data_IF_163443865320
#
_entry.id   IF_163443865320
#
_cell.length_a   1.000
_cell.length_b   1.000
_cell.length_c   1.000
_cell.angle_alpha   90.00
_cell.angle_beta   90.00
_cell.angle_gamma   90.00
#
_symmetry.space_group_name_H-M   'P 1'
#
loop_
_entity.id
_entity.type
_entity.pdbx_description
1 polymer ?
#
# COMPACT_ATOMS: atom_id res chain seq x y z
N UNK A 1 -19.16 -13.15 18.49
CA UNK A 1 -18.42 -14.51 17.39
C UNK A 1 -19.79 -14.75 16.06
N UNK A 2 -20.57 -15.36 16.35
CA UNK A 2 -21.81 -15.56 15.56
C UNK A 2 -21.97 -14.38 15.03
N UNK A 3 -22.38 -12.88 15.49
CA UNK A 3 -23.08 -11.79 14.62
C UNK A 3 -21.92 -11.07 13.72
N UNK A 4 -20.60 -11.37 13.96
CA UNK A 4 -19.21 -11.22 12.99
C UNK A 4 -19.43 -12.24 12.24
N UNK A 5 -19.30 -13.60 12.22
CA UNK A 5 -19.57 -14.52 10.83
C UNK A 5 -20.80 -14.23 10.18
N UNK A 6 -21.80 -14.01 10.79
CA UNK A 6 -23.01 -13.74 10.19
C UNK A 6 -22.92 -12.10 9.27
N UNK A 7 -22.25 -11.01 9.48
CA UNK A 7 -21.76 -10.06 9.33
C UNK A 7 -20.94 -10.60 8.01
N UNK A 8 -19.92 -11.33 7.72
CA UNK A 8 -19.16 -11.28 6.66
C UNK A 8 -19.56 -12.24 5.50
N UNK A 9 -20.58 -13.07 5.98
CA UNK A 9 -20.97 -14.29 4.67
C UNK A 9 -22.32 -13.07 4.50
N UNK A 10 -23.01 -12.25 5.21
CA UNK A 10 -23.61 -11.00 4.20
C UNK A 10 -22.77 -10.05 3.58
N UNK A 11 -21.53 -9.82 3.44
CA UNK A 11 -20.90 -9.05 2.28
C UNK A 11 -20.00 -10.52 1.14
N UNK A 12 -20.38 -11.87 1.66
CA UNK A 12 -19.67 -12.66 0.79
C UNK A 12 -18.33 -13.14 0.79
N UNK A 13 -18.01 -12.85 2.35
CA UNK A 13 -16.46 -13.30 2.78
C UNK A 13 -17.14 -14.74 2.97
N UNK A 14 -16.35 -15.63 3.38
CA UNK A 14 -16.35 -16.94 4.27
C UNK A 14 -15.87 -17.16 5.58
N UNK A 15 -17.49 -16.63 5.97
CA UNK A 15 -17.86 -16.41 7.80
C UNK A 15 -17.20 -16.98 8.55
N UNK A 16 -17.33 -18.59 7.48
CA UNK A 16 -17.10 -19.71 8.97
C UNK A 16 -15.80 -20.29 8.37
N UNK A 17 -15.24 -19.65 7.57
CA UNK A 17 -13.94 -19.92 7.48
C UNK A 17 -12.36 -18.90 7.85
N UNK A 18 -13.13 -18.01 8.43
CA UNK A 18 -12.29 -16.84 8.55
C UNK A 18 -12.09 -17.42 10.33
N UNK A 19 -10.46 -17.39 10.52
CA UNK A 19 -10.40 -17.15 11.74
C UNK A 19 -10.49 -16.08 13.21
N UNK A 20 -10.92 -16.33 13.79
CA UNK A 20 -11.48 -15.36 14.82
C UNK A 20 -10.13 -15.24 16.55
N UNK A 21 -9.45 -14.56 16.39
CA UNK A 21 -8.93 -14.36 17.36
C UNK A 21 -9.37 -13.04 18.62
N UNK A 22 -10.11 -14.08 19.80
CA UNK A 22 -9.40 -13.18 20.88
C UNK A 22 -8.59 -13.16 22.22
N UNK A 23 -8.28 -11.63 21.85
CA UNK A 23 -7.26 -11.22 22.56
C UNK A 23 -7.33 -9.72 23.23
N UNK A 24 -6.33 -9.19 23.98
CA UNK A 24 -6.35 -7.40 24.32
C UNK A 24 -5.19 -6.86 23.47
N UNK A 25 -5.22 -6.09 22.70
CA UNK A 25 -3.87 -5.30 21.95
C UNK A 25 -3.33 -4.45 23.10
N UNK A 26 -4.06 -4.02 24.09
CA UNK A 26 -3.42 -2.94 25.11
C UNK A 26 -2.36 -3.74 26.11
N UNK A 27 -3.08 -4.78 26.36
CA UNK A 27 -2.37 -5.80 27.55
C UNK A 27 -0.98 -6.09 27.26
N UNK A 28 -1.43 -6.92 25.91
CA UNK A 28 0.18 -7.05 24.98
C UNK A 28 0.98 -5.82 24.85
N UNK A 29 0.43 -4.69 24.43
CA UNK A 29 1.60 -3.42 24.22
C UNK A 29 2.16 -3.13 25.57
N UNK A 30 1.09 -3.25 27.26
CA UNK A 30 1.50 -3.17 27.77
C UNK A 30 2.83 -3.73 28.98
N UNK A 31 2.49 -5.57 28.40
CA UNK A 31 3.41 -6.22 28.15
C UNK A 31 4.77 -5.65 27.83
N UNK A 32 4.75 -5.46 26.56
CA UNK A 32 5.66 -5.33 25.80
C UNK A 32 6.65 -4.17 26.43
N UNK A 33 5.95 -2.87 26.55
CA UNK A 33 6.03 -1.62 27.18
C UNK A 33 7.01 -1.93 28.48
N UNK A 34 6.54 -2.89 29.51
CA UNK A 34 7.76 -3.69 30.66
C UNK A 34 8.81 -4.13 30.31
N UNK A 35 8.45 -5.18 29.39
CA UNK A 35 9.76 -5.97 28.69
C UNK A 35 9.46 -6.15 27.12
N UNK A 36 10.67 -5.43 26.22
CA UNK A 36 10.48 -5.31 24.92
C UNK A 36 10.83 -6.65 23.89
N UNK A 37 11.66 -7.53 25.28
CA UNK A 37 11.96 -9.01 24.00
C UNK A 37 11.07 -10.19 24.61
N UNK A 38 9.73 -9.77 25.19
CA UNK A 38 8.98 -11.09 26.02
C UNK A 38 8.31 -12.21 24.87
N UNK A 39 9.10 -13.17 24.69
CA UNK A 39 9.12 -14.55 24.05
C UNK A 39 7.68 -15.16 23.71
N UNK A 40 7.39 -15.55 22.73
CA UNK A 40 6.47 -16.68 22.40
C UNK A 40 5.79 -17.72 23.52
N UNK A 41 4.80 -17.56 24.51
CA UNK A 41 5.05 -18.53 25.85
C UNK A 41 5.23 -18.38 27.22
N UNK A 42 5.33 -16.45 27.27
CA UNK A 42 5.67 -16.09 28.11
C UNK A 42 4.51 -14.90 28.94
N UNK A 43 3.52 -14.40 27.80
CA UNK A 43 2.50 -13.67 28.10
C UNK A 43 1.64 -13.84 27.34
N UNK A 44 0.27 -14.28 27.90
CA UNK A 44 -0.86 -15.03 27.70
C UNK A 44 -1.38 -13.80 26.52
N UNK A 45 -0.88 -12.47 26.72
CA UNK A 45 -1.66 -11.23 25.41
C UNK A 45 -1.06 -11.04 24.28
N UNK A 46 0.65 -11.33 24.46
CA UNK A 46 1.56 -11.04 23.51
C UNK A 46 1.13 -12.46 22.59
N UNK A 47 0.94 -13.45 23.29
CA UNK A 47 0.71 -15.00 22.40
C UNK A 47 -0.65 -14.91 21.44
N UNK A 48 -1.57 -13.99 21.66
CA UNK A 48 -2.64 -13.65 21.10
C UNK A 48 -2.04 -13.05 19.73
N UNK A 49 -1.21 -12.51 20.02
CA UNK A 49 -0.72 -11.28 18.61
C UNK A 49 0.65 -12.35 17.98
N UNK A 50 0.92 -13.52 18.61
CA UNK A 50 1.64 -14.19 17.66
C UNK A 50 0.83 -15.01 17.29
N UNK A 51 -0.44 -15.08 17.60
CA UNK A 51 -1.02 -16.36 17.28
C UNK A 51 -1.54 -15.81 16.06
N UNK A 52 -2.43 -14.28 16.03
CA UNK A 52 -2.90 -13.55 15.38
C UNK A 52 -1.73 -13.64 13.79
N UNK A 53 -0.43 -12.72 14.16
CA UNK A 53 0.49 -13.18 12.55
C UNK A 53 0.94 -14.79 12.76
N UNK A 54 0.45 -15.61 12.92
CA UNK A 54 0.96 -17.08 12.35
C UNK A 54 -0.67 -17.29 11.60
N UNK A 55 -1.37 -16.49 12.33
CA UNK A 55 -2.75 -17.31 11.23
C UNK A 55 -3.35 -16.15 9.71
N UNK A 56 -2.42 -14.77 9.80
CA UNK A 56 -2.46 -14.11 8.87
C UNK A 56 -1.10 -14.80 7.61
N UNK A 57 0.05 -15.41 8.22
CA UNK A 57 1.12 -15.81 7.20
C UNK A 57 0.61 -17.11 6.78
N UNK A 58 -0.94 -17.77 7.39
CA UNK A 58 -0.88 -19.14 7.08
C UNK A 58 -2.15 -18.94 5.93
N UNK A 59 -3.31 -18.39 6.71
CA UNK A 59 -4.56 -17.97 5.65
C UNK A 59 -4.51 -17.16 4.74
N UNK A 60 -3.62 -15.51 4.43
CA UNK A 60 -3.76 -14.70 3.47
C UNK A 60 -2.81 -15.48 2.99
N UNK A 61 -2.82 -15.53 1.51
CA UNK A 61 -1.96 -16.31 0.45
C UNK A 61 -1.04 -15.05 -0.15
N UNK A 62 0.02 -15.16 -0.56
CA UNK A 62 1.07 -13.94 -1.00
C UNK A 62 0.38 -13.99 -2.46
N UNK A 63 -0.19 -12.84 -2.72
CA UNK A 63 -0.54 -12.09 -3.86
C UNK A 63 0.59 -12.39 -4.96
N UNK A 64 -0.17 -13.34 -6.41
CA UNK A 64 0.42 -12.70 -7.70
C UNK A 64 1.50 -11.41 -8.36
N UNK A 65 2.40 -11.35 -8.12
CA UNK A 65 2.90 -9.47 -8.47
C UNK A 65 2.81 -9.43 -9.95
N UNK A 66 1.54 -8.45 -10.81
CA UNK A 66 2.05 -8.60 -12.14
C UNK A 66 3.00 -7.07 -12.63
N UNK A 67 4.24 -7.59 -12.41
CA UNK A 67 5.29 -6.96 -12.83
C UNK A 67 5.62 -6.34 -14.71
N UNK A 68 5.70 -7.42 -15.34
CA UNK A 68 5.67 -7.55 -16.63
C UNK A 68 4.18 -6.94 -17.17
N UNK A 69 3.37 -6.74 -15.90
CA UNK A 69 2.23 -5.21 -17.03
C UNK A 69 2.92 -4.00 -17.09
N UNK A 70 1.84 -3.23 -17.90
CA UNK A 70 2.44 -1.44 -17.94
C UNK A 70 2.58 -0.95 -16.51
N UNK A 71 3.50 -0.28 -15.89
CA UNK A 71 3.44 0.63 -14.91
C UNK A 71 1.83 1.24 -14.37
N UNK A 72 1.23 1.32 -13.12
CA UNK A 72 -0.03 2.01 -12.49
C UNK A 72 0.39 1.80 -11.40
N UNK A 73 0.13 3.43 -10.55
CA UNK A 73 0.24 3.58 -9.11
C UNK A 73 -0.78 4.61 -8.77
N UNK A 74 -1.55 4.11 -8.01
CA UNK A 74 -2.40 4.94 -7.40
C UNK A 74 -2.18 5.83 -6.17
N UNK A 75 -1.90 7.19 -6.55
CA UNK A 75 -1.77 8.45 -5.76
C UNK A 75 -2.48 8.60 -4.84
N UNK A 76 -2.43 7.88 -3.10
CA UNK A 76 -2.74 7.95 -2.01
C UNK A 76 -2.44 9.24 -1.21
N UNK A 77 -1.40 9.92 -0.80
CA UNK A 77 -1.06 10.85 -0.46
C UNK A 77 0.32 11.94 -1.76
N UNK A 78 -0.07 13.03 -0.81
CA UNK A 78 1.40 14.09 -1.91
C UNK A 78 2.17 14.43 -0.64
N UNK A 79 3.22 14.88 -0.42
CA UNK A 79 4.48 15.20 0.19
C UNK A 79 5.22 16.16 -0.92
N UNK A 80 5.58 17.83 -0.41
CA UNK A 80 6.27 18.19 -0.58
C UNK A 80 7.26 18.49 -0.20
N UNK A 81 9.08 18.22 -0.69
CA UNK A 81 10.21 18.28 0.48
C UNK A 81 11.03 19.16 -0.17
N UNK A 82 10.72 20.31 0.83
CA UNK A 82 11.45 21.32 0.16
C UNK A 82 12.79 21.10 -0.19
N UNK A 83 13.42 22.17 -1.62
CA UNK A 83 14.61 21.54 -1.86
C UNK A 83 15.08 20.34 -2.84
N UNK A 84 13.95 19.62 -2.11
CA UNK A 84 13.87 17.82 -3.44
C UNK A 84 12.91 17.84 -4.34
N UNK A 85 11.76 18.41 -4.42
CA UNK A 85 10.57 18.98 -5.18
C UNK A 85 9.52 17.77 -4.45
N UNK A 86 8.65 17.41 -5.22
CA UNK A 86 7.15 16.88 -5.07
C UNK A 86 7.32 15.10 -4.94
N UNK A 87 7.07 14.35 -4.10
CA UNK A 87 6.47 12.94 -4.04
C UNK A 87 5.07 12.58 -3.50
N UNK A 88 5.04 11.79 -4.52
CA UNK A 88 3.50 11.01 -4.41
C UNK A 88 3.70 9.49 -4.21
N UNK A 89 2.97 9.63 -2.95
CA UNK A 89 3.11 7.84 -2.34
C UNK A 89 2.09 7.04 -3.21
N UNK A 90 2.05 5.90 -2.78
CA UNK A 90 0.91 4.46 -2.50
C UNK A 90 1.49 3.22 -3.16
N UNK A 91 0.78 2.41 -3.29
CA UNK A 91 0.60 1.21 -4.06
C UNK A 91 1.21 1.01 -5.52
N UNK A 92 2.07 0.49 -6.16
CA UNK A 92 2.36 -0.04 -7.29
C UNK A 92 1.31 -0.86 -7.68
N UNK A 93 0.09 -0.59 -8.18
CA UNK A 93 -1.03 -1.52 -8.82
C UNK A 93 -0.49 -2.65 -9.44
N UNK A 94 0.50 -2.25 -10.56
CA UNK A 94 1.07 -3.48 -11.50
C UNK A 94 1.87 -2.86 -11.90
N UNK A 95 3.12 -3.71 -13.20
CA UNK A 95 4.24 -3.10 -13.45
C UNK A 95 5.64 -3.00 -12.77
N UNK A 96 6.12 -1.96 -12.77
CA UNK A 96 7.24 -1.65 -12.32
C UNK A 96 7.93 -0.72 -12.54
N UNK A 97 8.72 0.10 -12.26
CA UNK A 97 9.28 1.51 -12.07
C UNK A 97 10.40 2.02 -11.98
N UNK A 98 11.27 2.13 -12.44
CA UNK A 98 12.91 2.93 -11.91
C UNK A 98 12.73 4.13 -11.97
N UNK A 99 13.99 4.76 -10.92
CA UNK A 99 14.64 6.06 -11.29
C UNK A 99 15.04 6.32 -12.61
N UNK A 100 14.61 7.75 -13.13
CA UNK A 100 15.04 7.84 -15.03
C UNK A 100 14.15 7.65 -15.65
N UNK A 101 12.93 6.30 -15.20
CA UNK A 101 11.87 6.34 -15.95
C UNK A 101 10.81 7.70 -16.31
N UNK A 102 9.90 7.61 -17.65
CA UNK A 102 9.10 8.99 -17.71
C UNK A 102 7.74 8.11 -17.32
N UNK A 103 7.04 9.32 -16.67
CA UNK A 103 5.65 8.91 -16.49
C UNK A 103 4.87 9.67 -16.55
N UNK A 104 3.24 9.42 -16.82
CA UNK A 104 2.21 10.13 -17.00
C UNK A 104 1.40 10.85 -15.40
N UNK A 105 1.48 11.60 -14.78
CA UNK A 105 0.37 12.23 -14.02
C UNK A 105 -1.28 12.32 -14.75
N UNK A 106 -2.08 11.19 -14.07
CA UNK A 106 -3.33 10.81 -14.99
C UNK A 106 -4.62 11.34 -14.01
N UNK A 107 -5.84 12.10 -14.94
CA UNK A 107 -6.91 11.95 -14.06
C UNK A 107 -7.39 13.64 -12.93
N UNK A 108 -8.33 14.06 -12.98
CA UNK A 108 -8.57 15.13 -12.65
C UNK A 108 -8.31 16.61 -13.16
N UNK A 109 -7.10 16.39 -13.52
CA UNK A 109 -6.12 17.70 -14.36
C UNK A 109 -6.12 16.91 -15.66
N UNK A 110 -5.46 17.97 -16.54
CA UNK A 110 -4.95 17.71 -17.69
C UNK A 110 -3.50 16.87 -17.75
N UNK A 111 -3.39 16.25 -18.55
CA UNK A 111 -2.65 15.12 -18.32
C UNK A 111 -1.40 15.64 -18.82
N UNK A 112 0.16 15.50 -17.90
CA UNK A 112 1.61 15.80 -17.46
C UNK A 112 2.05 14.80 -17.50
N UNK A 113 3.34 14.84 -18.34
CA UNK A 113 4.24 13.94 -18.23
C UNK A 113 5.52 14.33 -17.46
N UNK A 114 6.37 13.39 -16.69
CA UNK A 114 7.54 14.03 -15.77
C UNK A 114 8.27 12.96 -15.32
N UNK A 115 9.52 13.08 -14.75
CA UNK A 115 10.88 12.15 -15.08
C UNK A 115 10.69 11.49 -13.66
N UNK A 116 10.75 10.22 -13.21
CA UNK A 116 10.99 9.68 -11.44
C UNK A 116 12.78 9.96 -11.52
N UNK A 117 12.95 11.02 -10.42
CA UNK A 117 14.09 11.51 -10.02
C UNK A 117 14.28 10.43 -8.70
N UNK A 118 13.80 10.07 -7.58
CA UNK A 118 13.62 9.02 -6.51
C UNK A 118 12.63 8.06 -6.56
N UNK A 119 13.35 7.00 -5.99
CA UNK A 119 12.05 6.12 -5.34
C UNK A 119 12.49 5.80 -3.80
N UNK A 120 11.43 5.53 -2.87
CA UNK A 120 11.90 5.76 -1.59
C UNK A 120 10.71 4.56 -0.81
N UNK A 121 11.12 3.79 -0.16
CA UNK A 121 10.55 3.20 0.86
C UNK A 121 10.65 2.77 2.48
N UNK A 122 10.15 3.47 2.89
CA UNK A 122 10.51 3.42 4.48
C UNK A 122 11.72 3.86 4.76
N UNK A 123 11.99 4.72 4.53
CA UNK A 123 13.28 5.58 4.83
C UNK A 123 14.95 4.91 4.13
N UNK A 124 14.50 3.80 3.12
CA UNK A 124 15.41 3.41 2.27
C UNK A 124 15.18 3.75 1.06
N UNK A 125 16.05 4.37 0.19
CA UNK A 125 16.39 4.47 -1.39
C UNK A 125 15.95 3.59 -2.02
N UNK A 126 15.27 3.40 -3.22
CA UNK A 126 15.41 2.14 -4.29
C UNK A 126 15.69 2.52 -5.51
N UNK A 127 16.16 1.47 -6.16
CA UNK A 127 16.41 1.61 -8.00
C UNK A 127 15.48 1.29 -8.30
N UNK A 128 14.50 0.45 -8.03
CA UNK A 128 13.46 -0.35 -8.97
C UNK A 128 12.06 -0.42 -7.69
N UNK A 129 10.83 0.30 -7.87
CA UNK A 129 9.77 -0.85 -7.17
C UNK A 129 8.85 -1.03 -8.47
N UNK A 130 8.15 -2.03 -7.81
CA UNK A 130 7.69 -3.24 -8.24
C UNK A 130 5.78 -3.16 -7.97
N UNK A 131 4.94 -3.88 -8.23
CA UNK A 131 3.78 -4.66 -7.95
C UNK A 131 3.27 -4.72 -6.78
N UNK A 132 2.89 -4.22 -5.70
CA UNK A 132 2.31 -4.67 -4.37
C UNK A 132 3.43 -3.47 -3.71
N UNK A 133 4.33 -2.98 -4.28
CA UNK A 133 5.23 -2.20 -3.01
C UNK A 133 4.68 -1.01 -2.71
N UNK A 134 4.54 -0.51 -1.58
CA UNK A 134 3.90 1.12 -1.25
C UNK A 134 5.27 1.95 -1.06
N UNK A 135 5.16 2.61 -2.18
CA UNK A 135 6.51 3.69 -2.42
C UNK A 135 6.35 5.30 -2.47
N UNK A 136 6.94 5.76 -2.48
CA UNK A 136 7.15 7.35 -2.56
C UNK A 136 8.53 7.52 -3.65
N UNK A 137 7.56 8.28 -4.77
CA UNK A 137 7.94 8.59 -5.95
C UNK A 137 8.12 9.68 -6.42
N UNK A 138 9.54 10.83 -6.24
CA UNK A 138 10.16 11.91 -6.18
C UNK A 138 10.31 12.46 -7.63
N UNK A 139 9.10 13.80 -8.21
CA UNK A 139 8.67 13.83 -9.42
C UNK A 139 9.70 14.73 -9.50
N UNK A 140 10.45 15.04 -10.72
CA UNK A 140 10.99 16.20 -11.67
C UNK A 140 9.84 17.27 -12.26
N UNK A 141 9.93 18.47 -11.60
CA UNK A 141 9.43 19.70 -11.77
C UNK A 141 8.13 19.58 -11.62
N UNK A 142 7.39 18.89 -11.04
CA UNK A 142 5.74 18.86 -10.28
C UNK A 142 5.40 19.43 -9.41
N UNK A 143 4.64 20.23 -9.23
CA UNK A 143 4.37 21.16 -7.71
C UNK A 143 3.36 20.65 -7.32
N UNK A 144 3.41 20.87 -5.83
CA UNK A 144 1.89 19.88 -5.05
C UNK A 144 0.49 19.89 -5.49
N UNK A 145 0.45 21.54 -5.88
CA UNK A 145 -0.91 21.90 -6.37
C UNK A 145 -0.97 21.08 -7.78
N UNK A 146 -0.03 20.29 -9.04
CA UNK A 146 -0.32 19.43 -9.67
C UNK A 146 -1.32 18.00 -9.61
N UNK A 147 -0.68 17.88 -8.73
CA UNK A 147 -0.76 16.13 -7.96
C UNK A 147 -1.57 15.90 -6.97
N UNK A 148 -2.09 15.22 -7.04
CA UNK A 148 -3.25 14.98 -6.11
C UNK A 148 -3.77 13.59 -6.13
N UNK A 149 -4.38 13.37 -4.61
CA UNK A 149 -5.18 11.99 -4.21
C UNK A 149 -6.24 11.63 -5.45
N UNK A 150 -5.96 10.43 -5.82
CA UNK A 150 -6.96 9.66 -6.87
C UNK A 150 -7.09 10.31 -8.31
N UNK A 151 -5.15 10.63 -8.59
CA UNK A 151 -4.76 10.46 -9.58
C UNK A 151 -3.95 9.51 -10.03
N UNK A 152 -3.03 9.24 -11.15
CA UNK A 152 -2.58 8.09 -10.80
C UNK A 152 -0.99 8.33 -11.75
N UNK A 153 0.14 7.71 -11.29
CA UNK A 153 0.82 7.57 -12.12
C UNK A 153 0.70 6.61 -12.99
N UNK A 154 1.43 6.39 -14.29
CA UNK A 154 1.18 5.60 -15.23
C UNK A 154 2.27 5.93 -16.57
N UNK A 155 2.51 4.27 -16.96
CA UNK A 155 3.87 4.38 -17.98
C UNK A 155 3.05 5.47 -19.32
N UNK A 156 3.71 6.05 -20.14
CA UNK A 156 2.85 6.76 -21.01
C UNK A 156 1.91 6.12 -22.05
N UNK A 157 0.65 7.01 -22.41
CA UNK A 157 0.09 6.51 -23.01
C UNK A 157 -0.60 5.00 -22.63
N UNK A 158 -0.45 4.43 -21.50
CA UNK A 158 -1.15 2.82 -21.20
C UNK A 158 -2.25 3.31 -20.58
N UNK A 159 -2.85 4.20 -20.02
CA UNK A 159 -4.33 4.69 -19.82
C UNK A 159 -4.79 6.11 -20.17
N UNK A 160 -6.17 6.30 -19.96
CA UNK A 160 -6.51 7.40 -20.99
C UNK A 160 -7.03 7.99 -19.47
N UNK A 161 -7.87 9.16 -18.97
CA UNK A 161 -8.96 9.31 -18.11
C UNK A 161 -10.41 9.40 -18.77
N UNK A 162 -11.29 8.95 -18.31
CA UNK A 162 -12.46 8.99 -18.98
C UNK A 162 -13.82 9.43 -17.99
N UNK A 163 -14.82 9.90 -18.83
CA UNK A 163 -15.83 10.93 -17.91
C UNK A 163 -17.69 9.77 -17.98
N UNK A 164 -17.22 8.97 -18.63
CA UNK A 164 -18.53 8.25 -19.16
C UNK A 164 -18.06 6.41 -19.21
N UNK A 165 -18.73 5.59 -18.55
CA UNK A 165 -18.56 4.33 -18.28
C UNK A 165 -19.97 3.30 -18.24
N UNK A 166 -20.17 2.24 -18.08
CA UNK A 166 -21.13 1.05 -18.05
C UNK A 166 -20.79 0.49 -16.65
N UNK A 167 -21.38 0.61 -15.57
CA UNK A 167 -20.88 -0.29 -14.03
C UNK A 167 -22.56 -1.05 -13.81
#
# INVERSE_FOLDING_TARGET
ELEIRETLDRYNFPGSEIPIISGSALLAVEALSKDSQIQKGKDPWVDKIYQLMETVDNAIPLPQRDIEKQFLMAVENVVSITGRGTVATGRVERGQIKVGDTVEVIGLKDTQTTTVIGLEMFQKTLEMSVAGDNVGILLRGVQKNEIQRGMVLAEPGSITPHTRFQA
#
